data_IF_807749142093
#
_entry.id   IF_807749142093
#
_cell.length_a   1.000
_cell.length_b   1.000
_cell.length_c   1.000
_cell.angle_alpha   90.00
_cell.angle_beta   90.00
_cell.angle_gamma   90.00
#
_symmetry.space_group_name_H-M   'P 1'
#
loop_
_entity.id
_entity.type
_entity.pdbx_description
1 polymer ?
#
# COMPACT_ATOMS: atom_id res chain seq x y z
N UNK A 1 1.81 2.13 12.99
CA UNK A 1 2.00 2.84 11.70
C UNK A 1 1.04 3.95 11.18
N UNK A 2 0.34 3.52 10.49
CA UNK A 2 -0.76 4.77 10.10
C UNK A 2 -1.36 5.44 10.85
N UNK A 3 -1.75 5.17 11.63
CA UNK A 3 -2.10 6.11 13.02
C UNK A 3 -1.15 7.03 13.42
N UNK A 4 0.14 6.66 13.42
CA UNK A 4 0.82 7.35 14.22
C UNK A 4 1.45 8.21 13.26
N UNK A 5 1.71 8.34 12.04
CA UNK A 5 2.04 8.93 10.73
C UNK A 5 1.83 10.43 10.96
N UNK A 6 0.25 11.02 10.69
CA UNK A 6 -0.53 12.01 10.84
C UNK A 6 -0.13 12.98 11.67
N UNK A 7 0.09 12.52 12.98
CA UNK A 7 0.68 13.05 14.29
C UNK A 7 1.60 13.34 13.72
N UNK A 8 2.43 12.47 13.64
CA UNK A 8 4.48 12.59 13.55
C UNK A 8 4.39 13.70 12.41
N UNK A 9 4.11 14.09 11.46
CA UNK A 9 4.26 14.85 10.50
C UNK A 9 3.68 16.36 10.91
N UNK A 10 3.31 16.57 12.03
CA UNK A 10 2.69 17.73 12.23
C UNK A 10 3.10 17.94 13.68
N UNK A 11 4.17 17.10 14.64
CA UNK A 11 4.71 17.21 15.45
C UNK A 11 5.72 18.58 15.84
N UNK A 12 5.99 18.72 16.85
CA UNK A 12 6.91 20.20 16.62
C UNK A 12 8.46 19.97 16.77
N UNK A 13 8.86 18.57 15.98
CA UNK A 13 10.32 18.06 15.59
C UNK A 13 10.37 16.89 15.25
N UNK A 14 11.64 16.46 14.84
CA UNK A 14 11.88 15.00 14.21
C UNK A 14 11.56 14.21 15.24
N UNK A 15 10.50 13.16 14.97
CA UNK A 15 10.38 12.08 15.81
C UNK A 15 10.77 11.01 15.19
N UNK A 16 11.17 9.51 16.32
CA UNK A 16 11.16 8.76 16.51
C UNK A 16 10.47 7.54 17.17
N UNK A 17 10.03 6.51 16.13
CA UNK A 17 9.19 5.62 17.05
C UNK A 17 9.63 4.20 16.57
N UNK A 18 9.61 3.49 17.64
CA UNK A 18 10.20 2.14 17.82
C UNK A 18 8.80 1.63 17.80
N UNK A 19 8.58 0.51 16.59
CA UNK A 19 7.69 0.01 16.75
C UNK A 19 7.47 -1.60 16.69
N UNK A 20 7.06 -1.98 17.19
CA UNK A 20 7.57 -3.87 17.71
C UNK A 20 6.03 -4.35 17.63
N UNK A 21 6.21 -5.42 16.76
CA UNK A 21 4.81 -6.24 16.68
C UNK A 21 4.35 -6.78 15.51
N UNK A 22 3.65 -7.25 14.87
CA UNK A 22 3.79 -7.86 13.59
C UNK A 22 3.72 -6.92 12.22
N UNK A 23 4.69 -7.47 11.72
CA UNK A 23 5.37 -6.88 10.18
C UNK A 23 4.48 -7.24 8.98
N UNK A 24 4.03 -8.62 9.35
CA UNK A 24 3.39 -9.44 8.26
C UNK A 24 2.20 -10.13 8.79
N UNK A 25 0.88 -9.35 8.97
CA UNK A 25 -0.43 -10.13 9.37
C UNK A 25 -1.80 -10.01 8.68
N UNK A 26 -2.29 -11.23 9.06
CA UNK A 26 -3.35 -11.35 8.18
C UNK A 26 -4.11 -10.53 7.51
N UNK A 27 -4.47 -9.49 8.54
CA UNK A 27 -5.10 -8.14 8.46
C UNK A 27 -4.83 -6.79 8.39
N UNK A 28 -3.82 -6.94 7.64
CA UNK A 28 -3.05 -5.26 7.50
C UNK A 28 -1.97 -5.89 6.39
N UNK A 29 -1.96 -4.34 5.92
CA UNK A 29 -0.77 -4.78 4.71
C UNK A 29 0.40 -4.98 5.18
N UNK A 30 1.54 -5.62 4.34
CA UNK A 30 2.52 -6.17 4.42
C UNK A 30 3.12 -4.84 4.57
N UNK A 31 4.69 -5.09 5.80
CA UNK A 31 5.51 -3.84 5.91
C UNK A 31 5.94 -3.51 4.72
N UNK A 32 6.39 -4.34 3.49
CA UNK A 32 6.86 -4.04 2.59
C UNK A 32 5.74 -2.73 1.64
N UNK A 33 4.17 -3.59 1.66
CA UNK A 33 3.47 -2.31 1.08
C UNK A 33 3.57 -1.20 1.44
N UNK A 34 3.98 -1.04 3.00
CA UNK A 34 4.57 0.51 3.36
C UNK A 34 4.96 1.30 2.59
N UNK A 35 6.46 0.62 2.41
CA UNK A 35 7.97 1.16 2.03
C UNK A 35 7.80 1.07 0.46
N UNK A 36 7.03 0.53 -0.17
CA UNK A 36 6.87 0.14 -1.40
C UNK A 36 5.65 1.22 -2.35
N UNK A 37 4.70 1.12 -1.72
CA UNK A 37 3.18 1.68 -1.89
C UNK A 37 2.80 2.63 -1.46
N UNK A 38 2.75 3.00 -0.35
CA UNK A 38 2.21 4.07 0.64
C UNK A 38 3.31 5.28 0.74
N UNK A 39 4.67 4.75 1.08
CA UNK A 39 5.31 5.58 1.29
C UNK A 39 5.24 6.70 0.25
N UNK A 40 6.12 6.22 -1.52
CA UNK A 40 6.26 7.02 -2.52
C UNK A 40 4.96 7.72 -2.80
N UNK A 41 3.80 7.34 -2.34
CA UNK A 41 2.68 8.29 -2.87
C UNK A 41 2.27 9.60 -1.56
N UNK A 42 2.26 9.21 -0.37
CA UNK A 42 2.32 10.05 0.56
C UNK A 42 3.89 11.12 0.69
N UNK A 43 4.61 10.69 -0.06
CA UNK A 43 6.05 11.67 -0.12
C UNK A 43 5.43 13.08 -1.16
N UNK A 44 4.42 12.55 -1.95
CA UNK A 44 3.71 13.28 -2.82
C UNK A 44 3.03 14.38 -1.91
N UNK A 45 2.26 14.36 -0.88
CA UNK A 45 2.00 15.10 -0.13
C UNK A 45 2.91 16.08 0.62
N UNK A 46 3.94 15.90 0.67
CA UNK A 46 5.78 16.34 1.27
C UNK A 46 5.93 15.85 2.52
N UNK A 47 5.19 14.34 2.27
CA UNK A 47 5.58 13.73 4.03
C UNK A 47 6.81 13.10 3.69
N UNK A 48 8.00 13.50 4.62
CA UNK A 48 9.41 12.78 4.82
C UNK A 48 9.58 11.69 5.82
N UNK A 49 9.25 10.35 5.88
CA UNK A 49 10.22 9.49 6.85
C UNK A 49 10.95 8.66 6.34
N UNK A 50 11.52 8.01 7.16
CA UNK A 50 12.51 6.24 7.00
C UNK A 50 11.72 5.42 7.75
N UNK A 51 11.86 3.99 7.58
CA UNK A 51 11.19 3.27 7.58
C UNK A 51 12.21 1.89 7.44
N UNK A 52 12.95 1.76 8.69
CA UNK A 52 13.94 0.95 8.74
C UNK A 52 13.45 -0.42 9.62
N UNK A 53 13.55 -1.36 8.60
CA UNK A 53 13.05 -2.59 9.31
C UNK A 53 14.53 -3.74 9.81
N UNK A 54 14.22 -3.45 10.99
CA UNK A 54 14.93 -4.19 11.66
C UNK A 54 15.08 -5.68 12.13
N UNK A 55 13.64 -6.44 12.38
CA UNK A 55 13.21 -7.55 12.73
C UNK A 55 11.87 -7.80 11.72
N UNK A 56 11.29 -8.59 11.14
CA UNK A 56 10.09 -9.54 10.66
C UNK A 56 9.19 -9.76 11.62
N UNK A 57 8.73 -9.25 11.61
CA UNK A 57 7.27 -10.74 12.72
C UNK A 57 5.99 -10.63 12.15
N UNK A 58 5.89 -12.44 11.55
CA UNK A 58 5.24 -12.97 10.88
C UNK A 58 3.77 -13.29 11.84
N UNK A 59 2.61 -13.56 11.69
CA UNK A 59 1.86 -14.65 11.78
C UNK A 59 1.66 -15.28 12.19
N UNK A 60 1.36 -16.10 13.44
CA UNK A 60 0.84 -15.79 14.43
C UNK A 60 1.51 -15.25 15.93
N UNK A 61 2.92 -15.30 15.46
CA UNK A 61 4.15 -14.82 16.70
C UNK A 61 4.32 -13.63 16.80
N UNK A 62 4.33 -12.96 15.93
CA UNK A 62 4.63 -11.43 15.53
C UNK A 62 6.16 -11.12 16.15
N UNK A 63 6.50 -9.97 17.11
CA UNK A 63 7.86 -10.19 16.90
C UNK A 63 9.16 -9.35 16.10
N UNK A 64 8.36 -8.79 15.28
CA UNK A 64 9.38 -7.98 14.58
C UNK A 64 9.39 -6.51 15.18
N UNK A 65 10.19 -5.56 14.29
CA UNK A 65 10.58 -4.11 15.08
C UNK A 65 10.73 -3.38 13.49
N UNK A 66 10.59 -1.88 14.16
CA UNK A 66 10.18 -1.36 12.78
C UNK A 66 10.91 0.36 13.55
N UNK A 67 12.12 0.63 12.92
CA UNK A 67 12.09 2.46 13.51
C UNK A 67 11.63 3.30 12.87
N UNK A 68 10.39 4.19 13.04
CA UNK A 68 10.45 5.15 12.22
C UNK A 68 11.10 6.23 12.52
N UNK A 69 11.23 7.06 11.01
CA UNK A 69 11.80 8.12 11.71
C UNK A 69 11.45 9.10 10.46
N UNK A 70 10.21 10.70 11.44
CA UNK A 70 9.58 11.23 10.40
C UNK A 70 9.69 12.54 10.95
N UNK A 71 9.91 13.23 9.53
CA UNK A 71 10.60 14.61 9.80
C UNK A 71 9.15 15.47 9.37
N UNK A 72 8.90 16.51 10.75
CA UNK A 72 7.52 17.52 10.69
C UNK A 72 7.69 18.18 9.51
N UNK A 73 6.37 18.59 8.89
CA UNK A 73 6.14 19.36 7.54
C UNK A 73 5.12 20.75 8.19
N UNK A 74 5.52 22.07 7.72
CA UNK A 74 4.64 22.91 8.10
C UNK A 74 3.56 23.12 7.44
N UNK A 75 3.24 21.96 6.43
CA UNK A 75 1.59 21.92 5.57
C UNK A 75 2.11 20.89 4.83
N UNK A 76 1.00 19.92 4.25
CA UNK A 76 0.81 19.10 3.21
C UNK A 76 0.17 19.90 1.86
N UNK A 77 1.29 19.27 0.68
CA UNK A 77 0.46 19.88 -0.20
C UNK A 77 -0.46 18.67 -0.93
N UNK A 78 -1.56 19.42 -1.74
CA UNK A 78 -1.95 18.62 -2.46
C UNK A 78 -1.97 17.61 -3.61
N UNK A 79 -2.56 16.18 -3.72
CA UNK A 79 -2.32 15.48 -4.93
C UNK A 79 -3.30 15.60 -6.03
N UNK A 80 -2.82 15.43 -6.83
CA UNK A 80 -3.69 14.60 -8.37
C UNK A 80 -2.71 13.93 -9.11
N UNK A 81 -3.86 12.50 -8.60
CA UNK A 81 -3.36 10.98 -9.49
C UNK A 81 -5.12 10.90 -9.91
N UNK A 82 -5.27 11.23 -11.35
CA UNK A 82 -6.78 10.70 -12.05
C UNK A 82 -6.17 10.08 -13.46
N UNK A 83 -4.75 10.10 -13.34
CA UNK A 83 -4.66 9.27 -14.52
C UNK A 83 -3.59 8.34 -14.63
N UNK A 84 -4.05 6.91 -14.57
CA UNK A 84 -3.27 5.81 -14.14
C UNK A 84 -2.10 5.70 -15.02
N UNK A 85 -2.54 5.96 -16.67
CA UNK A 85 -0.98 5.70 -17.51
C UNK A 85 -1.12 3.99 -17.88
N UNK A 86 -0.24 3.73 -18.64
CA UNK A 86 -0.02 2.00 -18.45
C UNK A 86 0.84 1.64 -17.67
N UNK A 87 0.49 0.37 -17.14
CA UNK A 87 2.02 -0.72 -16.55
C UNK A 87 3.10 -0.81 -17.25
N UNK A 88 4.45 -0.38 -16.55
CA UNK A 88 5.34 -0.45 -16.81
C UNK A 88 6.38 -1.62 -16.67
N UNK A 89 5.85 -1.91 -15.05
CA UNK A 89 6.87 -2.66 -14.13
C UNK A 89 5.90 -3.47 -13.27
N UNK A 90 6.52 -4.72 -13.24
CA UNK A 90 6.20 -5.71 -12.18
C UNK A 90 6.68 -6.49 -11.36
N UNK A 91 7.14 -6.35 -10.20
CA UNK A 91 8.02 -7.28 -9.54
C UNK A 91 7.66 -7.26 -7.90
N UNK A 92 8.48 -8.06 -7.39
CA UNK A 92 7.76 -8.24 -5.83
C UNK A 92 9.09 -9.33 -5.40
N UNK A 93 8.74 -9.85 -4.41
CA UNK A 93 9.43 -10.63 -3.37
C UNK A 93 8.70 -11.96 -2.53
N UNK A 94 8.68 -13.00 -3.41
CA UNK A 94 7.93 -14.53 -2.76
C UNK A 94 9.05 -14.49 -1.32
N UNK A 95 8.70 -15.43 0.07
CA UNK A 95 10.01 -15.16 1.09
C UNK A 95 9.47 -16.21 1.74
N UNK A 96 10.42 -17.12 2.45
CA UNK A 96 10.08 -17.87 3.49
C UNK A 96 11.11 -17.47 4.67
N UNK A 97 10.72 -17.97 6.04
CA UNK A 97 11.06 -17.43 7.42
C UNK A 97 11.17 -18.84 8.32
N UNK A 98 12.56 -18.53 9.02
CA UNK A 98 12.15 -19.97 9.88
C UNK A 98 12.69 -21.26 9.50
N UNK A 99 12.08 -22.14 9.73
CA UNK A 99 11.95 -23.93 9.47
C UNK A 99 11.95 -24.27 8.12
N UNK A 100 10.73 -22.66 7.77
CA UNK A 100 10.24 -22.98 6.13
C UNK A 100 11.13 -23.72 4.70
N UNK A 101 10.49 -24.79 3.86
CA UNK A 101 11.63 -25.10 3.03
C UNK A 101 11.38 -23.74 1.87
N UNK A 102 12.82 -23.32 1.25
CA UNK A 102 13.09 -22.34 0.42
C UNK A 102 11.92 -22.85 -0.94
N UNK A 103 11.83 -23.90 -1.62
CA UNK A 103 10.56 -24.48 -2.49
C UNK A 103 9.29 -23.79 -2.31
N UNK A 104 8.96 -23.37 -1.10
CA UNK A 104 7.54 -22.36 -1.15
C UNK A 104 7.57 -21.32 -1.15
N UNK A 105 8.72 -20.79 -1.37
CA UNK A 105 9.18 -19.08 -1.68
C UNK A 105 9.11 -19.49 -3.90
N UNK A 106 9.93 -20.29 -4.30
CA UNK A 106 9.45 -20.61 -5.64
C UNK A 106 8.72 -21.08 -6.00
N UNK A 107 7.26 -21.74 -5.56
CA UNK A 107 6.15 -22.23 -6.01
C UNK A 107 5.24 -20.81 -6.09
N UNK A 108 5.62 -20.58 -4.40
CA UNK A 108 4.66 -19.37 -4.71
C UNK A 108 4.79 -18.10 -5.95
N UNK A 109 6.59 -17.64 -6.07
CA UNK A 109 6.75 -17.09 -7.15
C UNK A 109 6.51 -17.04 -8.72
N UNK A 110 6.35 -18.92 -9.24
CA UNK A 110 6.10 -18.91 -10.05
C UNK A 110 4.67 -18.96 -10.34
N UNK A 111 3.98 -20.11 -9.23
CA UNK A 111 2.54 -19.15 -9.66
C UNK A 111 2.13 -17.94 -9.57
N UNK A 112 2.36 -17.32 -9.42
CA UNK A 112 2.05 -15.93 -9.28
C UNK A 112 2.22 -15.33 -10.90
N UNK A 113 3.65 -15.31 -11.09
CA UNK A 113 3.98 -14.94 -12.70
C UNK A 113 2.85 -15.68 -13.56
N UNK A 114 3.19 -17.14 -13.17
CA UNK A 114 1.96 -17.79 -14.03
C UNK A 114 0.70 -17.00 -14.39
N UNK A 115 -0.31 -16.61 -13.07
CA UNK A 115 -1.87 -16.10 -13.05
C UNK A 115 -1.14 -14.62 -13.74
N UNK A 116 -0.39 -13.95 -13.71
CA UNK A 116 -0.55 -12.68 -14.07
C UNK A 116 -0.19 -12.34 -15.52
N UNK A 117 0.79 -13.57 -16.03
CA UNK A 117 0.59 -13.74 -17.68
C UNK A 117 -0.76 -13.93 -18.07
N UNK A 118 -1.37 -14.42 -17.26
CA UNK A 118 -2.73 -14.73 -18.26
C UNK A 118 -3.20 -13.48 -19.12
N UNK A 119 -3.21 -12.42 -18.15
CA UNK A 119 -3.19 -11.00 -18.66
C UNK A 119 -2.31 -9.73 -18.98
N UNK A 120 -1.10 -9.81 -18.87
CA UNK A 120 -0.19 -8.89 -19.05
C UNK A 120 0.86 -10.14 -19.67
N UNK A 121 1.08 -10.02 -21.00
CA UNK A 121 1.69 -11.17 -21.85
C UNK A 121 3.38 -10.45 -22.03
N UNK A 122 3.70 -9.16 -22.48
CA UNK A 122 4.87 -8.91 -23.32
C UNK A 122 5.39 -7.99 -21.80
N UNK A 123 5.26 -7.58 -20.35
CA UNK A 123 5.72 -6.83 -19.53
C UNK A 123 6.97 -7.94 -18.91
N UNK A 124 7.97 -7.44 -18.74
CA UNK A 124 8.89 -7.90 -17.62
C UNK A 124 8.31 -8.17 -16.27
N UNK A 125 8.46 -9.27 -15.48
CA UNK A 125 8.03 -9.36 -14.31
C UNK A 125 9.18 -10.30 -13.52
N UNK A 126 9.42 -9.77 -12.59
CA UNK A 126 10.82 -9.86 -11.49
C UNK A 126 10.02 -10.16 -10.28
N UNK A 127 9.90 -11.42 -10.03
CA UNK A 127 9.49 -11.69 -8.04
C UNK A 127 10.59 -12.79 -7.63
N UNK A 128 11.14 -11.87 -6.82
CA UNK A 128 12.70 -12.54 -6.19
C UNK A 128 12.33 -13.66 -4.88
N UNK A 129 12.39 -14.46 -5.33
CA UNK A 129 12.11 -15.80 -3.97
C UNK A 129 13.29 -15.66 -2.87
N UNK A 130 13.01 -15.88 -1.86
CA UNK A 130 14.00 -14.87 -0.45
C UNK A 130 13.74 -16.18 0.71
N UNK A 131 14.97 -16.45 1.00
CA UNK A 131 14.99 -17.25 2.42
C UNK A 131 15.45 -16.34 3.59
N UNK A 132 14.09 -15.49 4.68
CA UNK A 132 15.25 -14.39 5.60
C UNK A 132 15.63 -15.49 6.97
N UNK A 133 16.78 -15.58 7.10
CA UNK A 133 17.08 -16.44 7.71
C UNK A 133 17.30 -15.83 9.36
N UNK A 134 18.08 -14.98 9.36
CA UNK A 134 18.32 -13.87 10.87
C UNK A 134 17.52 -12.66 10.77
N UNK A 135 17.05 -12.28 9.67
CA UNK A 135 15.92 -11.11 10.20
C UNK A 135 14.27 -11.32 10.16
N UNK A 136 13.83 -12.61 10.52
CA UNK A 136 12.39 -12.88 10.98
C UNK A 136 12.54 -13.55 12.51
N UNK A 137 11.73 -12.95 12.84
CA UNK A 137 11.13 -13.76 14.39
C UNK A 137 10.38 -15.38 13.59
N UNK A 138 10.65 -16.34 14.17
CA UNK A 138 9.82 -17.49 13.56
C UNK A 138 9.36 -18.06 12.55
N UNK A 139 8.44 -18.93 11.95
CA UNK A 139 7.97 -19.12 10.79
C UNK A 139 7.33 -18.13 10.11
N UNK A 140 7.48 -17.69 8.46
CA UNK A 140 6.62 -17.22 7.92
C UNK A 140 6.74 -17.61 7.06
N UNK A 141 5.69 -17.51 5.81
CA UNK A 141 5.51 -17.40 4.32
C UNK A 141 4.77 -16.52 3.31
N UNK A 142 5.30 -16.12 2.99
CA UNK A 142 4.17 -15.01 1.90
C UNK A 142 4.72 -14.22 0.59
N UNK A 143 3.76 -13.71 -0.04
CA UNK A 143 4.48 -12.77 -1.08
C UNK A 143 3.77 -11.29 -1.37
N UNK A 144 4.43 -10.43 -1.78
CA UNK A 144 4.36 -9.60 -1.84
C UNK A 144 4.48 -9.10 -3.84
N UNK A 145 3.49 -8.52 -4.46
CA UNK A 145 3.84 -8.20 -5.75
C UNK A 145 3.45 -6.91 -6.16
N UNK A 146 3.97 -5.82 -6.38
CA UNK A 146 4.28 -4.46 -7.19
C UNK A 146 4.09 -4.44 -8.40
N UNK A 147 3.08 -3.59 -8.73
CA UNK A 147 2.70 -2.98 -10.55
C UNK A 147 3.02 -1.59 -10.51
N UNK A 148 4.04 -0.96 -11.49
CA UNK A 148 4.41 0.67 -11.45
C UNK A 148 3.99 1.06 -12.57
N UNK A 149 2.77 2.45 -12.64
CA UNK A 149 2.09 2.84 -13.72
C UNK A 149 3.68 3.88 -14.32
N UNK A 150 3.71 4.51 -15.46
CA UNK A 150 4.31 5.19 -16.21
C UNK A 150 3.70 6.32 -15.51
N UNK A 151 2.91 6.58 -14.84
CA UNK A 151 2.45 8.43 -14.37
C UNK A 151 2.82 8.05 -13.07
N UNK A 152 3.67 6.99 -12.40
CA UNK A 152 4.19 6.72 -11.20
C UNK A 152 2.85 5.97 -9.91
N UNK A 153 1.91 5.86 -10.34
CA UNK A 153 0.69 5.09 -10.03
C UNK A 153 1.53 3.53 -9.59
N UNK A 154 1.08 3.10 -8.03
CA UNK A 154 1.69 2.00 -7.51
C UNK A 154 0.44 0.99 -6.74
N UNK A 155 1.15 -0.18 -7.38
CA UNK A 155 -0.52 -1.13 -6.89
C UNK A 155 0.15 -2.35 -6.36
N UNK A 156 -0.39 -3.12 -5.76
CA UNK A 156 0.23 -4.17 -4.87
C UNK A 156 -1.25 -5.29 -4.83
N UNK A 157 -0.10 -6.72 -4.93
CA UNK A 157 -1.12 -7.99 -4.46
C UNK A 157 -0.53 -8.75 -3.63
N UNK A 158 -1.08 -9.23 -2.42
CA UNK A 158 -0.14 -9.70 -1.36
C UNK A 158 -1.02 -10.91 -0.80
N UNK A 159 -0.14 -11.65 -0.35
CA UNK A 159 -0.86 -12.93 0.42
C UNK A 159 0.38 -13.94 1.48
N UNK A 160 0.04 -14.27 2.82
CA UNK A 160 0.26 -14.78 3.51
C UNK A 160 0.02 -16.29 3.66
N UNK A 161 1.20 -17.46 3.66
CA UNK A 161 1.01 -18.95 4.18
C UNK A 161 0.04 -18.77 4.83
N UNK A 162 -0.72 -19.70 5.23
CA UNK A 162 -1.58 -20.21 6.17
C UNK A 162 -1.89 -21.77 6.26
N UNK A 163 -1.68 -22.16 7.31
CA UNK A 163 -1.74 -23.77 7.40
C UNK A 163 -3.07 -24.75 6.92
N UNK A 164 -2.27 -25.52 5.80
CA UNK A 164 -3.02 -26.06 5.38
C UNK A 164 -3.42 -25.70 4.01
N UNK A 165 -2.92 -24.82 3.50
CA UNK A 165 -2.69 -23.98 2.53
C UNK A 165 -1.45 -24.29 1.25
N UNK A 166 -1.71 -24.77 -0.05
CA UNK A 166 -0.51 -24.62 -0.59
C UNK A 166 0.03 -23.19 -0.98
N UNK A 167 1.48 -23.32 -1.10
CA UNK A 167 2.24 -22.00 -1.51
C UNK A 167 1.65 -21.89 -3.03
N UNK A 168 1.48 -23.06 -4.09
CA UNK A 168 0.93 -22.41 -5.22
C UNK A 168 -0.16 -21.25 -5.29
N UNK A 169 -1.65 -21.83 -4.32
CA UNK A 169 -2.87 -20.75 -4.04
C UNK A 169 -2.36 -19.68 -3.11
N UNK A 170 -1.01 -19.53 -2.81
CA UNK A 170 -1.05 -18.17 -1.68
C UNK A 170 -0.15 -17.19 -3.11
N UNK A 171 0.94 -17.39 -4.07
CA UNK A 171 1.26 -16.67 -4.81
C UNK A 171 -0.17 -16.22 -5.71
N UNK A 172 -1.20 -17.42 -6.50
CA UNK A 172 -2.05 -17.26 -7.25
C UNK A 172 -3.56 -16.17 -6.64
N UNK A 173 -3.56 -16.00 -5.38
CA UNK A 173 -4.11 -15.22 -4.55
C UNK A 173 -3.68 -13.93 -4.57
N UNK A 174 -2.22 -13.71 -4.19
CA UNK A 174 -1.90 -12.52 -4.66
C UNK A 174 -1.73 -11.54 -5.89
N UNK A 175 -1.50 -12.68 -6.82
CA UNK A 175 -1.99 -12.54 -8.20
C UNK A 175 -2.71 -11.78 -8.60
N UNK A 176 -4.11 -12.25 -8.31
CA UNK A 176 -5.05 -11.65 -8.26
C UNK A 176 -5.74 -10.88 -7.76
N UNK A 177 -4.92 -10.71 -6.41
CA UNK A 177 -5.57 -9.45 -5.96
C UNK A 177 -4.63 -7.92 -6.45
N UNK A 178 -3.48 -8.41 -7.37
CA UNK A 178 -3.10 -7.22 -7.79
C UNK A 178 -3.85 -7.31 -9.34
N UNK A 179 -3.91 -8.36 -10.08
CA UNK A 179 -4.59 -8.30 -11.23
C UNK A 179 -6.13 -7.11 -10.94
N UNK A 180 -6.87 -7.55 -9.95
CA UNK A 180 -8.02 -6.89 -9.53
C UNK A 180 -8.11 -5.55 -9.19
N UNK A 181 -7.20 -4.83 -8.51
CA UNK A 181 -6.76 -3.43 -8.36
C UNK A 181 -6.30 -2.94 -9.90
N UNK A 182 -5.52 -3.68 -10.79
CA UNK A 182 -5.20 -2.99 -12.46
C UNK A 182 -6.44 -3.25 -13.08
N UNK A 183 -7.35 -3.64 -13.20
CA UNK A 183 -8.77 -4.01 -13.92
C UNK A 183 -9.29 -3.22 -13.68
N UNK A 184 -9.57 -2.45 -12.77
CA UNK A 184 -10.61 -0.93 -12.55
C UNK A 184 -10.23 0.09 -13.12
N UNK A 185 -8.88 0.14 -13.51
CA UNK A 185 -8.33 1.09 -14.44
C UNK A 185 -7.93 2.98 -13.29
N UNK A 186 -8.36 2.45 -12.15
CA UNK A 186 -8.19 3.30 -11.33
C UNK A 186 -6.31 3.42 -10.95
N UNK A 187 -6.22 4.66 -10.25
CA UNK A 187 -4.79 5.10 -9.75
C UNK A 187 -4.28 4.85 -8.34
N UNK A 188 -4.70 4.53 -7.78
CA UNK A 188 -4.41 3.65 -6.64
C UNK A 188 -5.28 2.66 -6.22
N UNK A 189 -4.89 1.44 -5.13
CA UNK A 189 -5.41 0.33 -5.14
C UNK A 189 -6.40 0.44 -3.96
N UNK A 190 -7.10 -1.13 -3.86
CA UNK A 190 -8.10 -0.93 -2.60
C UNK A 190 -7.71 -0.31 -1.42
N UNK A 191 -6.43 -0.72 -0.80
CA UNK A 191 -6.06 -0.08 0.68
C UNK A 191 -5.31 1.02 0.26
N UNK A 192 -4.61 1.62 -0.47
CA UNK A 192 -4.05 3.09 -0.58
C UNK A 192 -5.49 4.04 -0.83
N UNK A 193 -6.49 3.44 -0.97
CA UNK A 193 -8.11 4.65 -1.43
C UNK A 193 -8.30 5.06 0.10
N UNK A 194 -8.06 4.80 1.67
CA UNK A 194 -8.55 4.95 2.54
C UNK A 194 -7.28 5.23 3.16
N UNK A 195 -6.41 4.88 3.21
CA UNK A 195 -5.05 5.68 3.87
C UNK A 195 -4.61 7.26 3.59
N UNK A 196 -4.72 7.49 1.83
CA UNK A 196 -4.85 9.10 1.67
C UNK A 196 -5.70 9.61 1.99
N UNK A 197 -7.23 9.23 2.27
CA UNK A 197 -8.20 10.15 3.01
C UNK A 197 -8.03 10.93 4.41
N UNK A 198 -7.38 10.69 4.68
CA UNK A 198 -6.79 11.98 6.18
C UNK A 198 -5.85 13.23 5.48
N UNK A 199 -4.12 12.30 4.59
CA UNK A 199 -3.48 13.47 4.27
C UNK A 199 -4.24 14.19 3.15
N UNK A 200 -5.46 14.04 2.37
CA UNK A 200 -6.37 14.91 1.72
C UNK A 200 -6.74 15.76 2.32
N UNK A 201 -7.62 15.11 3.44
CA UNK A 201 -8.45 16.06 4.49
C UNK A 201 -7.47 17.31 5.06
N UNK A 202 -5.96 16.78 5.34
CA UNK A 202 -5.20 17.47 5.72
C UNK A 202 -4.46 18.93 4.71
N UNK A 203 -4.36 18.17 3.58
CA UNK A 203 -3.66 18.78 2.65
C UNK A 203 -4.11 20.10 2.36
N UNK A 204 -3.35 21.40 2.07
CA UNK A 204 -3.47 22.74 1.42
C UNK A 204 -4.08 23.06 0.11
N UNK A 205 -5.37 22.73 -0.02
CA UNK A 205 -5.99 22.78 -1.07
C UNK A 205 -6.92 21.48 -2.01
N UNK A 206 -7.06 21.47 -2.93
CA UNK A 206 -7.81 20.43 -3.71
C UNK A 206 -6.88 19.15 -4.06
N UNK A 207 -7.18 18.19 -3.37
CA UNK A 207 -6.68 16.48 -3.91
C UNK A 207 -8.05 16.00 -4.60
N UNK A 208 -7.31 15.27 -5.84
CA UNK A 208 -7.53 14.40 -6.39
C UNK A 208 -7.31 12.84 -6.47
N UNK A 209 -8.03 11.34 -6.61
CA UNK A 209 -7.74 10.56 -7.30
C UNK A 209 -8.62 10.11 -7.18
N UNK A 210 -8.46 9.58 -8.63
CA UNK A 210 -9.22 7.91 -9.44
C UNK A 210 -8.97 6.96 -9.07
N UNK A 211 -10.52 6.58 -8.73
CA UNK A 211 -10.25 5.19 -7.73
C UNK A 211 -10.86 3.84 -8.42
N UNK A 212 -11.40 2.90 -8.30
CA UNK A 212 -11.81 1.78 -8.91
C UNK A 212 -13.05 1.64 -7.38
N UNK A 213 -13.69 0.44 -7.38
CA UNK A 213 -15.31 0.55 -6.54
C UNK A 213 -14.71 1.12 -5.25
N UNK A 214 -15.22 2.73 -4.43
CA UNK A 214 -15.35 2.51 -3.48
C UNK A 214 -15.31 2.14 -2.42
N UNK A 215 -14.80 1.28 -1.29
CA UNK A 215 -15.06 0.16 -0.41
C UNK A 215 -15.37 0.79 0.81
N UNK A 216 -15.80 0.05 1.79
CA UNK A 216 -16.55 0.80 2.92
C UNK A 216 -15.60 1.19 3.79
N UNK A 217 -14.53 0.89 3.86
CA UNK A 217 -13.17 1.38 4.34
C UNK A 217 -13.46 2.82 3.92
N UNK A 218 -12.98 3.27 2.91
CA UNK A 218 -13.07 4.67 2.24
C UNK A 218 -14.12 5.45 2.67
N UNK A 219 -15.34 4.60 2.39
CA UNK A 219 -16.52 5.37 2.81
C UNK A 219 -16.55 5.95 3.85
N UNK A 220 -16.38 4.98 5.05
CA UNK A 220 -15.63 5.50 6.80
C UNK A 220 -14.30 6.60 6.50
N UNK A 221 -13.50 6.14 6.25
CA UNK A 221 -12.66 7.17 6.19
C UNK A 221 -13.01 8.47 5.96
N UNK A 222 -14.02 8.71 5.30
CA UNK A 222 -14.06 9.94 4.50
C UNK A 222 -15.19 10.65 5.60
N UNK A 223 -16.17 9.76 5.85
CA UNK A 223 -17.15 10.18 6.74
C UNK A 223 -16.57 10.68 8.16
N UNK A 224 -15.44 10.34 8.73
CA UNK A 224 -14.28 10.45 10.09
C UNK A 224 -13.83 11.67 9.54
N UNK A 225 -13.05 11.85 8.50
CA UNK A 225 -12.34 12.82 7.77
C UNK A 225 -13.00 14.18 7.97
N UNK A 226 -14.64 14.26 7.69
CA UNK A 226 -15.25 15.10 7.41
C UNK A 226 -15.66 15.72 8.71
N UNK A 227 -16.00 14.82 9.92
CA UNK A 227 -16.93 15.53 10.98
C UNK A 227 -15.70 15.62 11.83
N UNK A 228 -14.49 15.33 11.92
CA UNK A 228 -12.83 15.57 12.19
C UNK A 228 -12.71 17.00 12.24
N UNK A 229 -12.40 17.04 10.78
CA UNK A 229 -11.85 18.58 9.85
C UNK A 229 -12.45 19.64 8.98
N UNK A 230 -13.40 19.41 8.67
CA UNK A 230 -14.39 19.92 8.08
C UNK A 230 -14.05 20.12 6.72
N UNK A 231 -13.38 19.12 6.48
CA UNK A 231 -12.85 19.06 4.63
C UNK A 231 -13.91 18.46 4.12
N UNK A 232 -13.97 18.44 3.13
CA UNK A 232 -15.23 18.31 1.94
C UNK A 232 -15.13 17.40 0.82
N UNK A 233 -15.67 16.46 1.25
CA UNK A 233 -15.47 15.28 -0.32
C UNK A 233 -16.39 15.08 -1.32
N UNK A 234 -16.08 15.07 -2.56
CA UNK A 234 -16.98 14.69 -3.55
C UNK A 234 -16.52 13.58 -4.22
N UNK A 235 -17.14 12.23 -4.27
CA UNK A 235 -17.36 11.32 -5.15
C UNK A 235 -18.25 11.29 -6.51
N UNK A 236 -17.28 11.19 -7.47
CA UNK A 236 -18.33 11.66 -8.87
C UNK A 236 -17.46 10.15 -9.43
N UNK A 237 -18.86 9.60 -10.39
CA UNK A 237 -18.16 8.44 -10.96
C UNK A 237 -17.26 9.19 -12.49
N UNK A 238 -16.25 8.66 -12.60
CA UNK A 238 -15.01 8.94 -13.89
C UNK A 238 -16.49 8.32 -15.40
N UNK A 239 -16.16 9.66 -16.31
CA UNK A 239 -16.41 8.55 -17.37
C UNK A 239 -15.11 8.22 -18.12
N UNK A 240 -15.30 7.44 -18.05
CA UNK A 240 -14.56 6.56 -19.48
C UNK A 240 -15.58 6.05 -20.73
N UNK A 241 -14.14 6.27 -21.47
CA UNK A 241 -14.50 6.16 -23.08
C UNK A 241 -14.83 5.17 -23.53
N UNK A 242 -14.21 4.16 -22.71
CA UNK A 242 -14.36 2.84 -22.84
C UNK A 242 -15.41 2.04 -22.20
N UNK A 243 -16.35 2.33 -21.08
CA UNK A 243 -17.49 2.04 -21.22
C UNK A 243 -17.70 0.95 -20.15
N UNK A 244 -16.59 0.41 -19.22
CA UNK A 244 -16.68 -0.78 -18.76
C UNK A 244 -16.13 -1.43 -17.31
N UNK A 245 -15.60 -0.18 -16.87
CA UNK A 245 -15.16 -0.07 -15.59
C UNK A 245 -16.03 0.76 -14.40
N UNK A 246 -16.28 0.59 -13.29
CA UNK A 246 -17.09 1.49 -12.74
C UNK A 246 -15.95 2.30 -11.23
N UNK A 247 -15.11 3.32 -12.14
CA UNK A 247 -14.10 3.94 -12.40
C UNK A 247 -15.00 5.49 -11.21
N UNK A 248 -14.38 5.65 -9.83
CA UNK A 248 -14.89 6.94 -9.15
C UNK A 248 -13.25 8.10 -9.20
N UNK A 249 -14.06 9.17 -9.12
CA UNK A 249 -13.24 10.33 -8.88
C UNK A 249 -13.13 10.79 -7.56
N UNK A 250 -12.47 10.44 -6.49
CA UNK A 250 -12.57 10.94 -5.28
C UNK A 250 -11.76 12.23 -5.23
N UNK A 251 -12.50 13.03 -5.27
CA UNK A 251 -12.27 14.45 -4.66
C UNK A 251 -12.55 15.42 -3.27
N UNK A 252 -11.25 16.15 -2.77
CA UNK A 252 -11.18 16.66 -1.50
C UNK A 252 -10.83 17.57 -1.45
N UNK A 253 -11.71 19.11 -1.22
CA UNK A 253 -11.15 20.24 -0.57
C UNK A 253 -10.53 19.98 0.98
N UNK A 254 -9.46 20.37 1.11
CA UNK A 254 -8.62 19.57 2.71
C UNK A 254 -8.39 20.90 3.22
N UNK A 255 -8.43 20.88 4.35
CA UNK A 255 -8.50 22.49 5.13
C UNK A 255 -7.26 23.14 5.69
N UNK A 256 -6.12 22.78 4.82
CA UNK A 256 -4.83 23.16 5.18
C UNK A 256 -4.64 23.14 6.34
N UNK A 257 -4.07 22.07 7.22
CA UNK A 257 -3.76 22.16 8.26
C UNK A 257 -2.36 22.49 8.46
N UNK A 258 -2.12 23.57 9.18
CA UNK A 258 -0.43 23.96 9.43
C UNK A 258 0.33 23.65 10.65
N UNK A 259 1.43 23.13 10.68
CA UNK A 259 2.36 23.48 12.02
C UNK A 259 2.64 24.39 12.56
N UNK A 260 2.36 24.63 13.69
CA UNK A 260 2.61 26.30 14.33
C UNK A 260 3.89 25.90 14.64
N UNK A 261 4.70 24.99 15.14
CA UNK A 261 6.04 24.69 15.93
C UNK A 261 6.84 24.85 14.38
N UNK A 262 6.67 25.02 12.95
CA UNK A 262 7.59 25.85 11.92
C UNK A 262 7.55 26.75 11.38
#
# INVERSE_FOLDING_TARGET
MQISLPCAVFAQGPSELCLKGGTNAEMAPQIDYTMKVFKPIVERFGVQFDCDLRMRGYYPKGGGEVVLKVNPVKELSPINMTERGNITKIYGRAFVAGVLPFKLAKDMSTAAVRTIRKEIKDLYINIQSLQEKDKACGNGNGIIIIAESSTGCIFAGSSLGKKGVYADKVGIEAAEMLLRNIRHNGCVDEFLQDQLIIFMALANGTSRMRTGPVTLHTQTAIHVAEQLTNAKFVIRKAEDEHGNNDTYIIECQGVGATNPSL
#
